data_IF_122426836855
#
_entry.id   IF_122426836855
#
_cell.length_a   1.000
_cell.length_b   1.000
_cell.length_c   1.000
_cell.angle_alpha   90.00
_cell.angle_beta   90.00
_cell.angle_gamma   90.00
#
_symmetry.space_group_name_H-M   'P 1'
#
loop_
_entity.id
_entity.type
_entity.pdbx_description
1 polymer ?
#
# COMPACT_ATOMS: atom_id res chain seq x y z
N UNK A 1 18.68 -57.59 -76.97
CA UNK A 1 17.48 -56.70 -77.95
C UNK A 1 16.95 -55.63 -77.12
N UNK A 2 16.87 -54.34 -76.99
CA UNK A 2 16.29 -53.62 -75.75
C UNK A 2 15.29 -53.79 -75.07
N UNK A 3 15.25 -53.83 -73.48
CA UNK A 3 14.59 -52.50 -73.16
C UNK A 3 15.13 -52.61 -71.42
N UNK A 4 15.53 -51.35 -71.05
CA UNK A 4 15.70 -50.17 -70.99
C UNK A 4 16.89 -49.63 -69.94
N UNK A 5 16.66 -48.25 -69.47
CA UNK A 5 17.29 -47.60 -68.48
C UNK A 5 16.70 -46.45 -67.90
N UNK A 6 16.26 -47.32 -66.75
CA UNK A 6 15.48 -45.86 -65.82
C UNK A 6 16.19 -45.14 -65.34
N UNK A 7 15.88 -43.63 -65.39
CA UNK A 7 17.24 -41.99 -64.20
C UNK A 7 16.27 -42.25 -63.37
N UNK A 8 16.65 -42.63 -62.42
CA UNK A 8 16.41 -41.60 -61.31
C UNK A 8 16.84 -40.09 -60.74
N UNK A 9 16.46 -39.12 -60.71
CA UNK A 9 17.05 -38.01 -60.49
C UNK A 9 16.64 -37.74 -58.92
N UNK A 10 17.58 -37.43 -58.12
CA UNK A 10 17.58 -37.29 -56.56
C UNK A 10 17.71 -35.75 -56.81
N UNK A 11 16.40 -35.21 -56.40
CA UNK A 11 16.52 -34.00 -55.92
C UNK A 11 16.12 -33.74 -54.59
N UNK A 12 17.51 -32.80 -54.62
CA UNK A 12 18.26 -32.65 -53.06
C UNK A 12 17.47 -31.39 -52.32
N UNK A 13 16.64 -31.96 -51.77
CA UNK A 13 15.67 -30.35 -51.15
C UNK A 13 16.04 -30.41 -49.89
N UNK A 14 16.85 -28.60 -50.06
CA UNK A 14 17.74 -28.17 -49.59
C UNK A 14 16.90 -27.29 -48.69
N UNK A 15 16.73 -27.89 -47.31
CA UNK A 15 15.59 -27.10 -46.45
C UNK A 15 16.01 -25.87 -45.98
N UNK A 16 15.98 -24.67 -46.26
CA UNK A 16 15.97 -23.26 -45.74
C UNK A 16 15.70 -23.35 -44.69
N UNK A 17 16.30 -23.54 -43.23
CA UNK A 17 15.88 -23.14 -41.58
C UNK A 17 15.99 -22.11 -42.28
N UNK A 18 15.26 -20.88 -42.12
CA UNK A 18 14.91 -19.73 -41.52
C UNK A 18 15.12 -19.05 -39.96
N UNK A 19 16.50 -19.10 -39.75
CA UNK A 19 16.93 -18.78 -38.59
C UNK A 19 15.94 -17.48 -38.37
N UNK A 20 15.23 -17.83 -37.39
CA UNK A 20 14.39 -16.09 -37.08
C UNK A 20 15.20 -15.73 -35.52
N UNK A 21 16.36 -14.76 -35.70
CA UNK A 21 16.57 -13.99 -34.83
C UNK A 21 15.42 -13.94 -33.82
N UNK A 22 15.42 -14.30 -32.69
CA UNK A 22 14.53 -14.10 -31.55
C UNK A 22 15.88 -12.61 -31.11
N UNK A 23 15.51 -11.78 -31.13
CA UNK A 23 15.77 -10.14 -30.91
C UNK A 23 15.27 -10.47 -28.70
N UNK A 24 16.87 -10.76 -28.17
CA UNK A 24 17.19 -11.32 -26.74
C UNK A 24 16.65 -10.09 -26.84
N UNK A 25 15.93 -9.50 -25.71
CA UNK A 25 15.86 -8.23 -24.78
C UNK A 25 16.58 -8.10 -23.19
N UNK A 26 16.86 -6.84 -23.42
CA UNK A 26 17.74 -6.51 -22.27
C UNK A 26 16.61 -6.40 -21.32
N UNK A 27 16.82 -6.89 -20.28
CA UNK A 27 15.34 -6.96 -18.79
C UNK A 27 15.75 -6.04 -17.90
N UNK A 28 15.59 -4.90 -17.56
CA UNK A 28 15.84 -4.34 -16.48
C UNK A 28 15.01 -4.57 -14.88
N UNK A 29 15.48 -3.97 -13.67
CA UNK A 29 14.96 -3.99 -12.81
C UNK A 29 14.17 -3.24 -12.50
N UNK A 30 13.11 -3.42 -11.68
CA UNK A 30 11.93 -2.72 -11.61
C UNK A 30 12.47 -0.90 -11.15
N UNK A 31 13.39 -1.22 -10.24
CA UNK A 31 14.13 -0.05 -9.69
C UNK A 31 14.82 1.17 -10.71
N UNK A 32 15.41 0.13 -11.56
CA UNK A 32 15.41 0.81 -12.66
C UNK A 32 14.75 1.38 -13.97
N UNK A 33 14.02 2.02 -14.07
CA UNK A 33 12.87 2.27 -14.33
C UNK A 33 12.13 4.03 -14.89
N UNK A 34 11.44 4.68 -15.58
CA UNK A 34 10.96 5.95 -16.12
C UNK A 34 10.25 6.51 -14.52
N UNK A 35 11.50 7.56 -14.23
CA UNK A 35 11.18 8.71 -13.09
C UNK A 35 12.04 8.25 -11.83
N UNK A 36 12.89 6.83 -11.62
CA UNK A 36 13.77 6.89 -10.98
C UNK A 36 14.86 8.26 -10.88
N UNK A 37 15.65 7.97 -9.19
CA UNK A 37 16.46 8.50 -8.76
C UNK A 37 17.45 8.13 -8.37
N UNK A 38 18.94 8.64 -8.73
CA UNK A 38 19.67 7.93 -8.85
C UNK A 38 20.62 8.81 -7.97
N UNK A 39 21.64 8.02 -6.96
CA UNK A 39 22.03 8.34 -5.58
C UNK A 39 23.30 9.29 -6.59
N UNK A 40 23.53 10.95 -5.86
CA UNK A 40 24.17 11.37 -6.21
C UNK A 40 25.66 11.41 -5.45
N UNK A 41 27.27 11.99 -5.88
CA UNK A 41 28.19 12.16 -5.10
C UNK A 41 29.26 10.39 -4.87
N UNK A 42 28.42 9.45 -5.97
CA UNK A 42 29.30 8.52 -5.86
C UNK A 42 29.33 7.72 -7.08
N UNK A 43 29.91 6.69 -7.82
CA UNK A 43 29.92 6.07 -8.89
C UNK A 43 28.55 4.87 -8.72
N UNK A 44 27.58 5.09 -9.28
CA UNK A 44 26.31 4.62 -9.64
C UNK A 44 26.42 2.63 -10.74
N UNK A 45 26.05 2.29 -10.06
CA UNK A 45 25.72 0.52 -10.69
C UNK A 45 24.66 0.70 -11.85
N UNK A 46 24.34 0.91 -13.42
CA UNK A 46 23.21 0.14 -13.62
C UNK A 46 23.35 -1.37 -13.72
N UNK A 47 22.19 -2.15 -14.06
CA UNK A 47 22.53 -3.43 -13.82
C UNK A 47 20.85 -3.84 -14.65
N UNK A 48 21.19 -4.80 -15.11
CA UNK A 48 20.26 -6.07 -15.57
C UNK A 48 20.30 -7.20 -15.98
N UNK A 49 19.31 -8.15 -16.67
CA UNK A 49 19.70 -9.16 -17.17
C UNK A 49 19.63 -8.88 -19.23
N UNK A 50 19.89 -9.89 -19.70
CA UNK A 50 20.55 -10.09 -21.38
C UNK A 50 20.86 -11.51 -21.55
N UNK A 51 20.59 -11.82 -23.19
CA UNK A 51 21.04 -13.31 -23.39
C UNK A 51 23.08 -13.52 -23.41
N UNK A 52 23.28 -13.96 -22.80
CA UNK A 52 24.64 -14.69 -22.24
C UNK A 52 25.76 -13.81 -23.81
N UNK A 53 26.63 -13.04 -23.25
CA UNK A 53 27.77 -12.15 -23.92
C UNK A 53 27.18 -11.49 -25.17
N UNK A 54 25.66 -11.35 -25.16
CA UNK A 54 24.71 -9.91 -25.52
C UNK A 54 25.63 -8.66 -25.11
N UNK A 55 25.35 -8.04 -25.71
CA UNK A 55 26.39 -6.54 -25.98
C UNK A 55 25.46 -5.20 -25.71
N UNK A 56 25.25 -4.98 -24.04
CA UNK A 56 24.68 -3.74 -23.73
C UNK A 56 25.46 -2.91 -24.14
N UNK A 57 24.37 -1.74 -24.16
CA UNK A 57 24.92 -0.33 -24.55
C UNK A 57 23.89 0.66 -23.95
N UNK A 58 24.90 1.78 -23.29
CA UNK A 58 23.80 2.47 -22.15
C UNK A 58 24.22 3.90 -23.02
N UNK A 59 23.33 4.82 -22.98
CA UNK A 59 23.89 6.31 -23.51
C UNK A 59 23.43 7.05 -21.85
N UNK A 60 23.86 7.98 -21.43
CA UNK A 60 23.75 9.37 -20.97
C UNK A 60 24.43 9.80 -20.36
N UNK A 61 23.68 11.08 -20.18
CA UNK A 61 24.48 12.87 -20.44
C UNK A 61 25.65 12.74 -21.08
N UNK A 62 25.08 12.32 -22.80
CA UNK A 62 26.51 12.45 -23.91
C UNK A 62 27.19 11.42 -23.73
N UNK A 63 27.64 10.53 -23.08
CA UNK A 63 28.02 9.54 -22.99
C UNK A 63 27.54 8.14 -23.11
N UNK A 64 28.67 7.54 -24.17
CA UNK A 64 28.28 5.76 -24.21
C UNK A 64 29.21 4.95 -23.35
N UNK A 65 28.63 4.08 -23.01
CA UNK A 65 28.80 3.11 -22.27
C UNK A 65 28.29 1.51 -22.19
N UNK A 66 29.36 0.90 -22.72
CA UNK A 66 29.22 -0.81 -23.14
C UNK A 66 30.10 -1.43 -22.37
N UNK A 67 29.19 -3.05 -22.68
CA UNK A 67 29.47 -4.06 -21.27
C UNK A 67 28.51 -5.24 -22.45
N UNK A 68 28.76 -6.34 -21.93
CA UNK A 68 27.90 -7.52 -22.45
C UNK A 68 28.07 -8.27 -21.14
N UNK A 69 26.46 -8.95 -21.01
CA UNK A 69 25.98 -9.95 -20.39
C UNK A 69 26.96 -11.26 -19.90
N UNK A 70 27.41 -11.67 -18.86
CA UNK A 70 28.17 -12.87 -18.37
C UNK A 70 27.67 -14.29 -18.57
N UNK A 71 27.86 -15.38 -18.45
CA UNK A 71 27.53 -16.41 -18.75
C UNK A 71 25.99 -16.77 -18.13
N UNK A 72 25.96 -16.10 -17.01
CA UNK A 72 24.49 -16.28 -16.19
C UNK A 72 23.66 -15.22 -16.74
N UNK A 73 23.77 -14.40 -17.73
CA UNK A 73 22.82 -13.25 -18.82
C UNK A 73 22.91 -12.04 -17.47
N UNK A 74 23.95 -12.32 -16.91
CA UNK A 74 23.64 -10.77 -15.90
C UNK A 74 24.90 -9.64 -16.51
N UNK A 75 24.16 -8.58 -16.72
CA UNK A 75 25.21 -7.58 -17.04
C UNK A 75 24.99 -6.33 -15.79
N UNK A 76 26.14 -5.26 -16.32
CA UNK A 76 25.82 -4.12 -15.22
C UNK A 76 27.24 -3.21 -16.14
N UNK A 77 26.86 -1.84 -15.59
CA UNK A 77 28.10 -0.99 -15.70
C UNK A 77 27.91 0.37 -14.97
N UNK A 78 29.59 0.69 -14.14
CA UNK A 78 29.22 1.69 -13.31
C UNK A 78 29.37 3.12 -14.26
N UNK A 79 28.70 3.62 -13.75
CA UNK A 79 28.77 5.34 -14.22
C UNK A 79 29.39 5.69 -13.14
N UNK A 80 30.40 7.00 -13.58
CA UNK A 80 31.49 7.58 -12.85
C UNK A 80 30.37 8.56 -11.71
N UNK A 81 31.26 9.19 -10.57
CA UNK A 81 30.16 10.29 -9.87
C UNK A 81 29.56 11.26 -10.56
N UNK A 82 28.19 11.65 -10.22
CA UNK A 82 27.37 12.28 -10.80
C UNK A 82 27.32 13.32 -9.81
N UNK A 83 26.57 14.51 -9.89
CA UNK A 83 26.27 15.67 -9.64
C UNK A 83 24.55 15.50 -9.36
N UNK A 84 24.03 16.23 -8.52
CA UNK A 84 22.59 16.88 -8.40
C UNK A 84 22.15 17.02 -9.93
N UNK A 85 20.88 17.21 -10.09
CA UNK A 85 20.16 17.63 -11.08
C UNK A 85 19.15 16.54 -12.15
N UNK A 86 19.20 17.30 -13.47
CA UNK A 86 17.65 16.43 -14.38
C UNK A 86 16.69 17.17 -14.34
N UNK A 87 15.93 16.67 -15.15
CA UNK A 87 15.16 15.42 -16.08
C UNK A 87 16.50 15.19 -16.55
N UNK A 88 16.72 14.11 -16.95
CA UNK A 88 17.85 13.62 -18.11
C UNK A 88 17.07 12.13 -18.42
N UNK A 89 17.66 12.20 -19.52
CA UNK A 89 17.44 10.52 -20.51
C UNK A 89 18.73 9.27 -20.55
N UNK A 90 18.08 8.30 -20.35
CA UNK A 90 18.87 7.17 -20.12
C UNK A 90 18.40 6.20 -21.67
N UNK A 91 19.21 5.70 -22.59
CA UNK A 91 19.01 4.98 -23.42
C UNK A 91 20.00 3.34 -23.07
N UNK A 92 18.90 2.09 -23.18
CA UNK A 92 19.67 0.80 -23.10
C UNK A 92 19.35 0.47 -23.80
N UNK A 93 20.13 -0.03 -24.72
CA UNK A 93 19.79 -0.87 -26.47
C UNK A 93 18.90 -0.12 -26.68
N UNK A 94 17.58 -1.11 -27.00
CA UNK A 94 16.30 -0.13 -27.55
C UNK A 94 15.41 0.34 -26.89
N UNK A 95 15.74 0.39 -25.09
CA UNK A 95 14.82 0.94 -23.91
C UNK A 95 15.10 2.39 -23.73
N UNK A 96 14.48 3.54 -23.84
CA UNK A 96 14.51 4.82 -23.30
C UNK A 96 13.54 4.99 -21.70
N UNK A 97 14.78 5.23 -21.17
CA UNK A 97 14.22 5.47 -19.72
C UNK A 97 14.20 7.37 -19.51
N UNK A 98 13.19 7.82 -19.28
CA UNK A 98 12.69 9.08 -18.76
C UNK A 98 12.90 9.51 -17.85
N UNK A 99 12.96 11.14 -17.56
CA UNK A 99 13.02 11.69 -15.96
C UNK A 99 13.94 11.24 -14.89
N UNK A 100 14.82 11.00 -15.26
CA UNK A 100 15.58 10.38 -14.37
C UNK A 100 16.57 11.59 -13.65
N UNK A 101 16.36 11.86 -12.43
CA UNK A 101 17.01 13.03 -11.36
C UNK A 101 18.24 12.17 -10.64
N UNK A 102 19.06 12.94 -10.44
CA UNK A 102 20.36 12.76 -9.62
C UNK A 102 20.03 13.43 -8.23
N UNK A 103 20.31 13.02 -7.43
CA UNK A 103 19.96 13.27 -5.81
C UNK A 103 20.11 12.52 -5.02
N UNK A 104 19.64 12.45 -3.33
CA UNK A 104 19.74 12.04 -2.58
C UNK A 104 18.97 10.37 -2.36
N UNK A 105 18.96 9.43 -2.43
CA UNK A 105 18.19 8.23 -1.99
C UNK A 105 18.26 7.20 -0.67
N UNK A 106 17.26 7.27 -0.47
CA UNK A 106 16.78 6.82 1.22
C UNK A 106 15.64 5.61 1.09
N UNK A 107 16.25 4.49 2.08
CA UNK A 107 15.74 3.50 2.24
C UNK A 107 14.38 3.69 3.41
N UNK A 108 13.77 3.41 3.51
CA UNK A 108 12.44 3.80 4.55
C UNK A 108 11.91 2.11 4.65
N UNK A 109 12.21 1.71 5.87
CA UNK A 109 11.69 0.74 6.38
C UNK A 109 10.68 0.76 8.09
N UNK A 110 11.00 -0.29 8.29
CA UNK A 110 10.04 -0.77 9.77
C UNK A 110 9.03 -1.41 9.84
N UNK A 111 7.66 -1.00 10.64
CA UNK A 111 6.13 -1.62 10.69
C UNK A 111 5.87 -0.37 10.53
N UNK A 112 4.10 -0.24 10.94
CA UNK A 112 2.91 0.45 10.55
C UNK A 112 3.17 1.93 11.48
N UNK A 113 3.84 2.09 11.78
CA UNK A 113 4.36 3.62 12.13
C UNK A 113 4.97 4.63 10.54
N UNK A 114 6.57 3.60 10.05
CA UNK A 114 6.88 3.97 8.80
C UNK A 114 5.49 3.52 7.52
N UNK A 115 5.22 2.56 7.47
CA UNK A 115 3.59 2.23 6.85
C UNK A 115 2.61 3.24 6.53
N UNK A 116 2.53 4.50 7.57
CA UNK A 116 0.96 4.81 8.13
C UNK A 116 1.12 5.30 6.50
N UNK A 117 -0.10 5.27 5.84
CA UNK A 117 -0.13 6.38 4.43
C UNK A 117 -0.40 7.74 4.88
N UNK A 118 -0.47 8.79 3.95
CA UNK A 118 -1.05 10.05 4.23
C UNK A 118 -2.46 10.05 3.93
N UNK A 119 -2.70 8.94 3.16
CA UNK A 119 -5.03 9.08 3.39
C UNK A 119 -5.09 8.92 4.80
N UNK A 120 -3.98 8.77 5.80
CA UNK A 120 -4.75 7.67 6.89
C UNK A 120 -4.72 9.64 7.90
N UNK A 121 -3.94 10.32 7.12
CA UNK A 121 -3.77 11.57 8.09
C UNK A 121 -4.42 12.80 7.04
N UNK A 122 -5.05 12.67 6.34
CA UNK A 122 -6.13 13.89 5.31
C UNK A 122 -7.05 15.04 6.04
N UNK A 123 -7.50 14.72 7.44
CA UNK A 123 -8.00 15.15 7.85
C UNK A 123 -6.83 16.69 9.03
N UNK A 124 -5.62 15.81 8.99
CA UNK A 124 -4.89 16.71 9.95
C UNK A 124 -3.60 17.30 8.74
N UNK A 125 -4.00 16.62 7.76
CA UNK A 125 -2.48 17.74 6.64
C UNK A 125 -3.70 17.52 5.06
N UNK A 126 -4.89 17.89 5.05
CA UNK A 126 -5.29 18.29 3.88
C UNK A 126 -4.85 19.07 2.76
N UNK A 127 -4.08 20.26 3.63
CA UNK A 127 -3.51 21.71 2.81
C UNK A 127 -2.16 20.80 2.32
N UNK A 128 -1.14 20.06 2.98
CA UNK A 128 -0.30 18.94 2.59
C UNK A 128 -0.37 18.39 1.47
N UNK A 129 -1.51 17.89 1.25
CA UNK A 129 -1.77 16.82 0.23
C UNK A 129 -2.32 17.49 -1.00
N UNK A 130 -3.34 18.64 -1.03
CA UNK A 130 -3.72 19.46 -1.91
C UNK A 130 -2.47 20.49 -2.47
N UNK A 131 -1.87 20.80 -1.47
CA UNK A 131 -0.61 21.87 -1.96
C UNK A 131 0.65 20.18 -2.58
N UNK A 132 0.50 19.09 -2.69
CA UNK A 132 1.60 18.64 -2.67
C UNK A 132 1.82 18.44 -4.66
N UNK A 133 3.17 18.74 -5.11
CA UNK A 133 3.41 19.45 -6.05
C UNK A 133 4.48 18.82 -6.51
N UNK A 134 5.36 18.75 -5.67
CA UNK A 134 7.14 19.03 -5.66
C UNK A 134 7.87 17.72 -6.60
N UNK A 135 7.34 17.62 -7.84
CA UNK A 135 8.59 16.65 -8.86
C UNK A 135 9.65 15.91 -8.38
N UNK A 136 10.90 16.55 -6.91
CA UNK A 136 11.68 16.28 -7.13
C UNK A 136 11.57 15.64 -5.39
N UNK A 137 10.22 15.34 -5.40
CA UNK A 137 10.39 13.94 -4.26
C UNK A 137 9.47 12.67 -4.67
N UNK A 138 10.25 12.21 -5.04
CA UNK A 138 9.86 10.91 -5.57
C UNK A 138 9.68 9.28 -4.45
N UNK A 139 9.06 8.21 -4.79
CA UNK A 139 8.82 7.34 -3.86
C UNK A 139 8.77 5.99 -5.23
N UNK A 140 9.32 4.97 -4.52
CA UNK A 140 9.16 3.71 -5.17
C UNK A 140 8.81 2.54 -4.09
N UNK A 141 7.31 2.54 -3.76
CA UNK A 141 6.85 1.38 -2.65
C UNK A 141 7.18 0.31 -3.13
N UNK A 142 8.42 -0.74 -2.82
CA UNK A 142 8.06 -1.90 -3.05
C UNK A 142 7.27 -3.16 -2.90
N UNK A 143 6.55 -4.13 -3.73
CA UNK A 143 5.29 -5.08 -3.59
C UNK A 143 5.86 -5.63 -1.91
N UNK A 144 4.46 -5.62 -0.83
CA UNK A 144 4.69 -6.17 0.39
C UNK A 144 4.55 -8.09 -0.21
N UNK A 145 5.04 -8.71 -0.22
CA UNK A 145 5.87 -10.07 -0.63
C UNK A 145 6.42 -10.59 0.07
N UNK A 146 6.21 -11.58 1.38
CA UNK A 146 7.06 -12.37 1.97
C UNK A 146 7.80 -13.84 0.47
N UNK A 147 9.05 -14.12 1.32
CA UNK A 147 9.53 -15.49 0.44
C UNK A 147 10.42 -15.75 1.73
N UNK A 148 10.06 -16.83 2.49
CA UNK A 148 10.59 -17.39 3.48
C UNK A 148 11.83 -18.23 3.55
N UNK A 149 11.92 -18.90 1.97
CA UNK A 149 12.89 -20.01 1.33
C UNK A 149 13.87 -19.28 1.09
N UNK A 150 13.99 -18.55 0.30
CA UNK A 150 15.08 -17.90 -0.14
C UNK A 150 15.41 -16.23 -0.85
N UNK A 151 16.04 -15.41 -0.40
CA UNK A 151 16.52 -14.13 -0.62
C UNK A 151 15.81 -14.41 -2.70
N UNK A 152 15.50 -12.93 -2.77
CA UNK A 152 15.36 -12.58 -4.23
C UNK A 152 16.20 -11.64 -4.32
N UNK A 153 16.69 -11.69 -5.43
CA UNK A 153 17.01 -10.76 -6.46
C UNK A 153 16.48 -9.50 -7.20
N UNK A 154 14.96 -10.07 -7.34
CA UNK A 154 13.97 -9.16 -8.23
C UNK A 154 12.99 -8.97 -7.49
N UNK A 155 12.61 -7.65 -7.71
CA UNK A 155 11.42 -6.72 -7.25
C UNK A 155 10.64 -7.99 -8.10
N UNK A 156 8.92 -7.87 -8.16
CA UNK A 156 7.52 -8.58 -9.09
C UNK A 156 7.14 -7.12 -9.10
N UNK A 157 7.45 -5.98 -9.02
CA UNK A 157 6.62 -5.07 -9.06
C UNK A 157 7.10 -3.56 -8.31
N UNK A 158 6.29 -2.89 -8.34
CA UNK A 158 6.58 -1.28 -7.77
C UNK A 158 7.13 -0.29 -9.45
N UNK A 159 6.89 0.79 -9.18
CA UNK A 159 7.13 1.99 -10.12
C UNK A 159 8.20 3.35 -9.04
N UNK A 160 8.51 4.08 -9.90
CA UNK A 160 8.27 5.13 -8.89
C UNK A 160 7.43 6.27 -9.25
N UNK A 161 6.62 7.06 -8.62
CA UNK A 161 6.15 8.29 -8.66
C UNK A 161 6.75 9.42 -8.12
N UNK A 162 6.47 10.38 -8.96
CA UNK A 162 6.65 11.99 -8.31
C UNK A 162 5.48 12.55 -7.52
N UNK A 163 5.36 12.96 -6.27
CA UNK A 163 4.57 13.68 -5.68
C UNK A 163 3.95 14.41 -6.29
N UNK A 164 2.51 13.80 -6.23
CA UNK A 164 1.45 14.98 -6.64
C UNK A 164 0.22 14.97 -5.67
N UNK A 165 -0.94 15.35 -6.00
CA UNK A 165 -1.72 15.20 -4.97
C UNK A 165 -2.60 14.01 -4.90
N UNK A 166 -2.61 13.45 -5.93
CA UNK A 166 -3.10 12.07 -5.51
C UNK A 166 -2.14 10.69 -5.16
N UNK A 167 -0.49 11.12 -6.13
CA UNK A 167 0.17 9.83 -5.40
C UNK A 167 0.65 10.31 -3.70
N UNK A 168 1.07 11.14 -3.52
CA UNK A 168 0.64 11.61 -1.75
C UNK A 168 -0.19 10.58 -1.24
N UNK A 169 -0.72 10.21 -1.49
CA UNK A 169 -1.94 9.38 -0.09
C UNK A 169 -1.53 8.32 0.08
N UNK A 170 -0.59 7.35 -0.95
CA UNK A 170 -0.31 6.16 -0.81
C UNK A 170 1.04 5.95 -0.24
N UNK A 171 1.75 7.67 -0.21
CA UNK A 171 3.15 7.71 0.46
C UNK A 171 3.11 7.57 2.42
N UNK A 172 3.89 6.81 2.86
CA UNK A 172 4.52 6.64 4.11
C UNK A 172 4.18 8.58 4.91
N UNK A 173 3.39 8.37 5.36
CA UNK A 173 3.48 10.14 6.03
C UNK A 173 5.16 10.60 6.96
N UNK A 174 5.45 9.73 7.49
CA UNK A 174 7.04 9.77 7.96
C UNK A 174 8.03 10.39 6.77
N UNK A 175 8.24 8.81 6.34
CA UNK A 175 9.08 9.29 4.93
C UNK A 175 9.02 10.38 4.20
N UNK A 176 7.65 11.05 3.44
CA UNK A 176 7.25 11.82 2.97
C UNK A 176 7.70 13.22 3.72
N UNK A 177 7.45 13.62 5.19
CA UNK A 177 7.67 14.87 6.06
C UNK A 177 9.08 14.56 5.65
N UNK A 178 9.68 13.85 6.18
CA UNK A 178 11.92 13.89 5.71
C UNK A 178 12.27 13.93 4.53
N UNK A 179 11.32 13.18 3.23
CA UNK A 179 11.93 14.03 2.39
C UNK A 179 11.73 15.53 1.83
N UNK A 180 10.23 15.71 2.52
CA UNK A 180 10.18 17.38 2.36
C UNK A 180 11.17 18.38 2.46
N UNK A 181 11.41 17.77 4.44
CA UNK A 181 12.66 18.19 4.99
C UNK A 181 14.12 18.76 4.35
N UNK A 182 14.43 17.58 3.77
CA UNK A 182 15.72 17.21 3.34
C UNK A 182 16.02 17.77 1.54
N UNK A 183 14.47 17.43 0.93
CA UNK A 183 14.35 18.31 -0.10
C UNK A 183 14.72 20.13 0.00
N UNK A 184 14.20 20.53 1.45
CA UNK A 184 13.80 22.07 1.13
C UNK A 184 15.10 22.77 1.77
N UNK A 185 15.50 21.92 2.66
CA UNK A 185 17.04 22.21 3.10
C UNK A 185 18.26 21.76 2.13
N UNK A 186 18.21 21.32 1.80
CA UNK A 186 19.53 21.06 0.62
C UNK A 186 19.05 21.36 -0.84
N UNK A 187 17.89 21.58 -1.39
CA UNK A 187 17.27 22.03 -2.82
C UNK A 187 17.54 21.00 -3.74
N UNK A 188 18.03 19.56 -3.26
CA UNK A 188 18.57 18.17 -4.13
C UNK A 188 17.24 17.09 -4.25
N UNK A 189 17.10 16.62 -5.21
CA UNK A 189 15.85 15.89 -5.43
C UNK A 189 15.86 14.34 -4.58
N UNK A 190 14.94 14.32 -3.86
CA UNK A 190 14.89 12.85 -3.01
C UNK A 190 13.93 11.88 -3.07
N UNK A 191 14.46 10.94 -3.68
CA UNK A 191 14.17 9.42 -3.66
C UNK A 191 13.75 8.76 -2.55
N UNK A 192 12.61 8.25 -2.40
CA UNK A 192 12.45 7.53 -1.68
C UNK A 192 12.58 5.66 -1.66
N UNK A 193 13.13 4.76 -1.44
CA UNK A 193 12.76 3.13 -1.59
C UNK A 193 12.00 3.41 -0.60
N UNK A 194 10.48 3.05 -0.46
CA UNK A 194 9.85 2.58 0.71
C UNK A 194 9.56 1.14 0.68
N UNK A 195 9.89 0.48 2.01
CA UNK A 195 9.91 -1.09 1.94
C UNK A 195 9.16 -1.47 3.41
N UNK A 196 8.31 -0.74 4.10
CA UNK A 196 8.01 -1.07 5.29
C UNK A 196 6.43 -2.05 5.25
N UNK A 197 6.31 -2.93 6.45
CA UNK A 197 5.19 -3.96 6.58
C UNK A 197 4.32 -3.87 7.51
N UNK A 198 3.05 -3.17 8.41
CA UNK A 198 2.43 -3.40 9.24
C UNK A 198 2.36 -4.48 10.11
N UNK A 199 2.54 -4.81 11.14
CA UNK A 199 2.08 -6.08 11.46
C UNK A 199 3.48 -7.21 11.94
N UNK A 200 4.29 -6.83 10.49
CA UNK A 200 5.72 -7.51 10.48
C UNK A 200 6.48 -7.84 11.26
N UNK A 201 7.11 -9.07 12.55
CA UNK A 201 8.09 -9.29 13.30
C UNK A 201 9.33 -9.38 13.08
N UNK A 202 9.95 -8.56 13.68
CA UNK A 202 11.91 -8.32 13.48
C UNK A 202 12.40 -9.37 12.87
N UNK A 203 11.87 -10.83 13.51
CA UNK A 203 13.10 -11.84 13.34
C UNK A 203 12.30 -11.79 11.37
N UNK A 204 11.47 -12.11 11.10
CA UNK A 204 11.07 -12.04 9.56
C UNK A 204 11.74 -11.58 8.81
N UNK A 205 12.62 -10.25 9.41
CA UNK A 205 13.45 -9.43 8.65
C UNK A 205 14.82 -9.42 8.34
N UNK A 206 15.42 -10.78 9.28
CA UNK A 206 16.68 -10.96 9.50
C UNK A 206 17.14 -11.78 8.63
N UNK A 207 18.31 -12.10 8.28
CA UNK A 207 18.70 -13.35 7.50
C UNK A 207 18.98 -14.33 8.83
N UNK A 208 18.92 -15.31 7.97
CA UNK A 208 19.28 -17.57 8.72
C UNK A 208 20.71 -17.33 9.34
N UNK A 209 21.72 -16.61 8.83
CA UNK A 209 22.75 -16.50 10.25
C UNK A 209 22.79 -15.04 11.58
N UNK A 210 22.10 -14.56 11.34
CA UNK A 210 21.37 -13.44 12.27
C UNK A 210 20.36 -14.16 13.12
N UNK A 211 19.39 -14.86 12.93
CA UNK A 211 18.66 -15.82 13.48
C UNK A 211 19.12 -16.87 14.08
N UNK A 212 20.48 -17.56 13.73
CA UNK A 212 21.12 -18.93 14.65
C UNK A 212 21.23 -18.37 16.25
N UNK A 213 21.28 -16.90 16.40
CA UNK A 213 21.85 -16.30 17.55
C UNK A 213 20.27 -16.91 18.62
N UNK A 214 19.37 -16.59 17.91
CA UNK A 214 17.63 -17.04 18.60
C UNK A 214 17.10 -18.48 18.09
N UNK A 215 17.56 -19.06 18.30
CA UNK A 215 16.99 -20.80 17.78
C UNK A 215 15.55 -20.63 17.73
N UNK A 216 14.66 -20.01 18.55
CA UNK A 216 13.42 -20.34 18.63
C UNK A 216 12.44 -19.36 17.96
N UNK A 217 13.33 -18.54 17.46
CA UNK A 217 12.62 -17.85 15.94
C UNK A 217 13.13 -18.38 14.79
N UNK A 218 14.70 -18.72 14.27
CA UNK A 218 15.08 -19.70 13.61
C UNK A 218 14.19 -21.26 13.41
N UNK A 219 14.06 -21.37 14.42
CA UNK A 219 13.02 -22.49 14.33
C UNK A 219 11.43 -22.25 13.62
N UNK A 220 11.27 -21.34 14.53
CA UNK A 220 9.81 -20.47 13.79
C UNK A 220 9.59 -20.23 11.97
N UNK A 221 10.96 -19.41 11.49
CA UNK A 221 10.95 -19.43 10.34
C UNK A 221 10.88 -20.52 9.58
N UNK A 222 11.82 -21.54 9.66
CA UNK A 222 11.97 -22.77 9.56
C UNK A 222 11.08 -23.59 8.93
N UNK A 223 9.40 -22.79 9.87
CA UNK A 223 8.06 -23.72 9.99
C UNK A 223 7.54 -23.30 8.43
N UNK A 224 7.56 -21.85 8.77
CA UNK A 224 6.98 -20.59 7.34
C UNK A 224 7.77 -21.38 5.64
N UNK A 225 8.86 -21.71 6.08
CA UNK A 225 9.21 -22.26 4.36
C UNK A 225 8.35 -23.82 3.65
N UNK A 226 7.39 -24.35 4.52
CA UNK A 226 6.17 -24.64 3.93
C UNK A 226 5.20 -24.26 3.49
N UNK A 227 5.09 -24.01 2.37
CA UNK A 227 3.98 -23.33 1.51
C UNK A 227 2.43 -23.57 1.67
N UNK A 228 2.56 -25.27 1.98
CA UNK A 228 1.18 -25.72 2.52
C UNK A 228 0.63 -25.25 4.05
N UNK A 229 1.99 -25.04 4.75
CA UNK A 229 1.43 -24.92 6.41
C UNK A 229 0.79 -23.33 5.73
N UNK A 230 1.75 -22.82 5.52
CA UNK A 230 1.13 -20.72 4.97
C UNK A 230 -0.17 -21.39 4.49
N UNK A 231 -0.54 -21.90 3.30
CA UNK A 231 -2.03 -21.96 2.68
C UNK A 231 -2.89 -22.46 3.61
N UNK A 232 -3.11 -23.40 4.37
CA UNK A 232 -3.41 -24.15 4.86
C UNK A 232 -3.68 -23.12 6.54
N UNK A 233 -2.78 -22.50 6.97
CA UNK A 233 -2.65 -21.32 7.92
C UNK A 233 -3.86 -20.46 7.38
N UNK A 234 -3.12 -19.62 6.43
CA UNK A 234 -4.14 -18.84 5.90
C UNK A 234 -5.61 -19.17 5.65
N UNK A 235 -6.01 -19.81 4.70
CA UNK A 235 -7.18 -20.78 4.66
C UNK A 235 -8.02 -20.66 6.06
N UNK A 236 -7.94 -21.58 7.05
CA UNK A 236 -8.04 -21.74 8.50
C UNK A 236 -8.53 -20.42 9.28
N UNK A 237 -7.76 -19.50 8.80
CA UNK A 237 -8.02 -18.01 9.52
C UNK A 237 -9.02 -17.07 8.82
N UNK A 238 -9.01 -17.15 7.49
CA UNK A 238 -9.85 -16.81 6.52
C UNK A 238 -11.37 -17.58 6.52
N UNK A 239 -11.33 -18.41 6.30
CA UNK A 239 -13.16 -19.73 7.47
C UNK A 239 -12.73 -19.57 8.52
N UNK A 240 -12.14 -19.45 9.43
CA UNK A 240 -13.08 -19.23 10.61
C UNK A 240 -13.09 -17.89 11.49
N UNK A 241 -12.42 -17.10 10.35
CA UNK A 241 -12.92 -15.29 10.58
C UNK A 241 -14.32 -15.35 9.91
N UNK A 242 -14.60 -16.08 8.34
CA UNK A 242 -15.67 -15.71 7.97
C UNK A 242 -16.96 -16.85 8.93
N UNK A 243 -16.83 -17.44 9.65
CA UNK A 243 -17.18 -18.39 10.21
C UNK A 243 -18.03 -17.45 11.33
N UNK A 244 -17.10 -16.77 11.39
CA UNK A 244 -17.53 -15.90 13.18
C UNK A 244 -18.15 -14.55 12.88
N UNK A 245 -18.02 -14.28 11.67
CA UNK A 245 -18.63 -12.71 11.13
C UNK A 245 -19.91 -13.27 10.98
N UNK A 246 -20.14 -14.36 10.31
CA UNK A 246 -21.48 -14.77 9.80
C UNK A 246 -22.14 -15.26 11.17
N UNK A 247 -22.17 -16.03 11.76
CA UNK A 247 -22.98 -16.29 13.10
C UNK A 247 -23.18 -14.87 13.71
N UNK A 248 -22.31 -13.98 13.96
CA UNK A 248 -22.44 -12.91 14.41
C UNK A 248 -23.61 -11.93 14.17
N UNK A 249 -23.60 -11.95 12.45
CA UNK A 249 -24.52 -11.18 11.61
C UNK A 249 -26.02 -11.68 11.69
N UNK A 250 -25.77 -13.15 11.37
CA UNK A 250 -26.77 -13.82 11.46
C UNK A 250 -27.93 -13.37 13.03
N UNK A 251 -27.18 -13.34 14.39
CA UNK A 251 -27.69 -13.38 15.54
C UNK A 251 -27.47 -12.10 16.12
N UNK A 252 -27.28 -11.05 15.06
CA UNK A 252 -27.06 -9.45 15.60
C UNK A 252 -28.64 -8.94 15.28
N UNK A 253 -29.59 -8.77 16.90
CA UNK A 253 -31.10 -8.19 16.64
C UNK A 253 -31.20 -7.06 15.83
N UNK A 254 -29.92 -5.84 15.62
CA UNK A 254 -30.41 -4.81 14.91
C UNK A 254 -29.98 -4.64 13.73
N UNK A 255 -29.55 -6.12 13.16
CA UNK A 255 -29.16 -6.18 11.70
C UNK A 255 -31.05 -6.57 11.25
N UNK A 256 -31.47 -7.71 11.90
CA UNK A 256 -32.70 -7.90 11.56
C UNK A 256 -34.00 -7.36 11.87
N UNK A 257 -33.71 -5.96 12.70
CA UNK A 257 -35.00 -5.22 13.11
C UNK A 257 -34.40 -3.69 12.42
N UNK A 258 -33.52 -3.70 11.70
CA UNK A 258 -33.12 -2.47 11.03
C UNK A 258 -32.62 -1.64 11.93
N UNK A 259 -31.90 -1.30 12.64
CA UNK A 259 -31.79 -0.71 14.00
C UNK A 259 -30.72 1.05 13.73
N UNK A 260 -30.61 0.52 11.92
CA UNK A 260 -30.05 2.00 11.47
C UNK A 260 -30.99 2.77 11.14
N UNK A 261 -32.20 2.56 10.87
CA UNK A 261 -33.07 3.47 10.27
C UNK A 261 -33.61 4.66 11.31
N UNK A 262 -33.63 5.65 10.74
CA UNK A 262 -33.75 6.82 11.27
C UNK A 262 -35.24 6.83 12.20
N UNK A 263 -36.01 6.05 11.84
CA UNK A 263 -37.17 5.88 13.03
C UNK A 263 -37.36 5.00 14.00
N UNK A 264 -36.35 4.23 14.18
CA UNK A 264 -36.27 3.31 15.57
C UNK A 264 -37.02 3.50 16.82
N UNK A 265 -37.47 3.53 17.24
CA UNK A 265 -37.51 3.35 18.91
C UNK A 265 -36.70 2.79 19.87
N UNK A 266 -35.83 3.75 20.31
CA UNK A 266 -35.00 3.32 21.23
C UNK A 266 -35.17 3.58 22.77
N UNK A 267 -36.58 4.31 22.76
CA UNK A 267 -37.12 4.27 24.44
C UNK A 267 -36.71 3.36 25.46
N UNK A 268 -36.65 2.46 25.30
CA UNK A 268 -36.15 1.16 25.92
C UNK A 268 -34.84 0.80 25.61
N UNK A 269 -34.17 1.68 25.29
CA UNK A 269 -32.41 1.41 25.37
C UNK A 269 -31.99 1.64 26.37
N UNK A 270 -31.04 1.10 26.83
CA UNK A 270 -30.04 1.69 28.19
C UNK A 270 -28.67 2.67 27.06
N UNK A 271 -28.67 3.84 28.63
CA UNK A 271 -27.79 4.96 28.49
C UNK A 271 -26.29 4.81 28.39
N UNK A 272 -25.62 4.85 27.91
CA UNK A 272 -23.93 4.67 28.01
C UNK A 272 -23.00 6.57 27.97
N UNK A 273 -22.47 6.37 28.40
CA UNK A 273 -21.58 7.51 28.70
C UNK A 273 -20.11 6.77 27.47
N UNK A 274 -19.97 8.12 26.23
CA UNK A 274 -19.32 8.09 25.65
C UNK A 274 -18.58 9.32 25.56
N UNK A 275 -17.39 9.49 25.26
CA UNK A 275 -16.25 8.31 25.23
C UNK A 275 -16.37 7.52 26.56
N UNK A 276 -15.75 6.52 26.20
CA UNK A 276 -15.58 5.30 27.70
C UNK A 276 -15.97 3.79 26.92
N UNK A 277 -15.55 2.94 28.23
CA UNK A 277 -15.77 1.32 27.68
C UNK A 277 -17.53 1.20 28.23
N UNK A 278 -18.26 0.31 27.42
CA UNK A 278 -18.98 -0.38 27.36
C UNK A 278 -19.37 -1.40 28.61
N UNK A 279 -18.11 -2.38 28.41
CA UNK A 279 -18.06 -3.28 29.35
C UNK A 279 -18.11 -2.90 30.94
N UNK A 280 -17.07 -1.85 30.98
CA UNK A 280 -17.16 -0.82 32.57
C UNK A 280 -18.70 -0.57 32.92
N UNK A 281 -20.08 -0.02 32.14
CA UNK A 281 -20.87 0.63 32.57
C UNK A 281 -21.95 -1.21 32.28
N UNK A 282 -21.50 -1.89 31.77
CA UNK A 282 -22.60 -3.18 31.57
C UNK A 282 -22.38 -4.70 31.50
N UNK A 283 -21.05 -4.70 32.29
CA UNK A 283 -20.34 -6.05 32.02
C UNK A 283 -19.80 -6.25 30.95
N UNK A 284 -18.98 -7.48 30.66
CA UNK A 284 -17.97 -8.10 30.14
C UNK A 284 -18.86 -8.81 28.57
N UNK A 285 -18.50 -8.24 27.70
CA UNK A 285 -19.30 -8.56 26.33
C UNK A 285 -18.74 -8.50 24.85
N UNK A 286 -18.42 -9.56 24.20
CA UNK A 286 -17.58 -9.85 22.62
C UNK A 286 -18.90 -10.14 21.70
N UNK A 287 -19.28 -9.18 20.60
CA UNK A 287 -20.22 -9.52 19.94
C UNK A 287 -20.46 -8.29 19.06
N UNK A 288 -21.77 -7.30 18.93
CA UNK A 288 -22.45 -6.61 18.68
C UNK A 288 -23.17 -5.43 19.17
N UNK A 289 -22.88 -4.69 19.57
CA UNK A 289 -23.10 -3.06 19.85
C UNK A 289 -23.59 -1.73 19.32
N UNK A 290 -24.70 -1.66 19.38
CA UNK A 290 -26.00 -0.82 18.61
C UNK A 290 -25.08 0.35 19.81
N UNK A 291 -25.14 1.51 19.10
CA UNK A 291 -25.21 2.84 19.75
C UNK A 291 -25.95 3.80 18.96
N UNK A 292 -26.92 4.90 19.63
CA UNK A 292 -28.31 5.72 18.84
C UNK A 292 -27.81 7.02 19.42
N UNK A 293 -27.67 8.15 18.77
CA UNK A 293 -27.68 9.72 19.18
C UNK A 293 -28.18 10.11 18.66
N UNK A 294 -29.36 11.14 19.27
CA UNK A 294 -29.98 12.04 18.80
C UNK A 294 -28.97 13.46 18.56
N UNK A 295 -28.78 14.15 17.80
CA UNK A 295 -28.04 15.57 17.66
C UNK A 295 -28.73 16.47 16.91
N UNK A 296 -28.77 17.53 17.29
CA UNK A 296 -29.71 19.07 16.80
C UNK A 296 -28.25 19.91 16.36
N UNK A 297 -28.50 19.81 14.66
CA UNK A 297 -27.67 20.61 13.71
C UNK A 297 -28.13 21.66 13.25
N UNK A 298 -27.55 23.15 12.74
CA UNK A 298 -28.28 24.32 12.52
C UNK A 298 -28.95 24.32 11.32
N UNK A 299 -30.22 25.51 11.57
CA UNK A 299 -30.63 25.41 10.22
C UNK A 299 -30.12 26.11 8.73
N UNK A 300 -30.58 25.54 7.77
CA UNK A 300 -29.69 25.19 6.57
C UNK A 300 -28.52 24.67 6.39
N UNK A 301 -28.26 23.26 7.54
CA UNK A 301 -27.74 22.44 7.10
C UNK A 301 -27.59 21.38 6.25
N UNK A 302 -29.01 21.26 6.13
CA UNK A 302 -29.63 20.41 4.91
C UNK A 302 -29.42 20.86 3.25
N UNK A 303 -28.88 19.67 2.92
CA UNK A 303 -28.30 19.70 1.32
C UNK A 303 -26.43 19.99 1.43
N UNK A 304 -26.19 20.27 2.89
CA UNK A 304 -24.46 20.32 2.60
C UNK A 304 -23.58 19.13 2.84
N UNK A 305 -22.59 19.32 2.40
CA UNK A 305 -21.67 18.03 2.99
C UNK A 305 -21.29 18.52 4.51
N UNK A 306 -21.15 17.37 4.92
CA UNK A 306 -20.59 17.49 6.38
C UNK A 306 -19.12 16.15 6.96
N UNK A 307 -18.33 16.50 7.52
CA UNK A 307 -17.80 15.53 7.93
C UNK A 307 -17.63 15.10 9.95
N UNK A 308 -18.02 13.88 10.27
CA UNK A 308 -17.72 13.24 11.61
C UNK A 308 -16.84 12.60 11.87
N UNK A 309 -16.40 12.90 12.69
CA UNK A 309 -14.88 12.26 13.92
C UNK A 309 -15.31 11.80 15.12
N UNK A 310 -15.40 10.39 14.69
CA UNK A 310 -15.63 9.58 15.71
C UNK A 310 -14.39 8.71 16.34
N UNK A 311 -13.53 9.78 16.93
CA UNK A 311 -12.37 9.54 17.34
C UNK A 311 -11.50 8.00 17.08
N UNK A 312 -11.45 7.36 17.86
CA UNK A 312 -11.08 5.66 18.03
C UNK A 312 -12.08 5.02 18.51
N UNK A 313 -12.44 3.39 18.12
CA UNK A 313 -13.24 2.87 18.40
C UNK A 313 -12.14 1.40 18.70
N UNK A 314 -12.66 0.42 20.09
CA UNK A 314 -11.64 -0.74 20.12
C UNK A 314 -11.94 -1.77 18.84
N UNK A 315 -12.63 -1.89 18.20
CA UNK A 315 -12.25 -2.80 16.91
C UNK A 315 -12.98 -2.76 15.58
N UNK A 316 -13.78 -3.39 15.00
CA UNK A 316 -14.91 -2.27 13.81
C UNK A 316 -16.35 -1.78 14.12
N UNK A 317 -16.00 -0.94 13.12
CA UNK A 317 -17.61 0.43 12.94
C UNK A 317 -18.70 -0.04 11.36
N UNK A 318 -19.39 0.29 12.03
CA UNK A 318 -20.52 1.08 10.85
C UNK A 318 -21.25 1.53 11.25
N UNK A 319 -20.86 3.17 10.37
CA UNK A 319 -21.55 4.42 11.38
C UNK A 319 -22.51 5.02 10.20
N UNK A 320 -23.77 5.22 10.58
CA UNK A 320 -24.94 5.71 9.83
C UNK A 320 -25.74 7.16 10.02
N UNK A 321 -25.79 8.22 9.12
CA UNK A 321 -26.91 8.81 9.86
C UNK A 321 -28.10 9.13 8.93
N UNK A 322 -29.17 9.51 9.44
CA UNK A 322 -30.79 8.97 9.19
C UNK A 322 -30.79 7.72 8.65
N UNK A 323 -30.33 7.08 8.51
CA UNK A 323 -30.62 5.56 7.88
C UNK A 323 -29.52 5.45 6.54
N UNK A 324 -28.62 6.06 6.33
CA UNK A 324 -27.68 6.27 5.31
C UNK A 324 -26.28 6.05 5.21
N UNK A 325 -25.67 4.42 5.42
CA UNK A 325 -24.17 4.46 6.13
C UNK A 325 -23.76 5.79 5.22
N UNK A 326 -22.83 6.33 6.09
CA UNK A 326 -21.33 7.06 5.82
C UNK A 326 -20.11 6.91 6.24
N UNK A 327 -20.12 5.57 6.33
CA UNK A 327 -18.66 4.84 7.09
C UNK A 327 -18.55 3.81 7.52
N UNK A 328 -17.48 2.37 7.54
CA UNK A 328 -16.83 1.95 8.27
C UNK A 328 -15.39 1.73 8.49
N UNK A 329 -14.79 1.43 9.64
CA UNK A 329 -13.68 0.85 9.60
C UNK A 329 -13.61 -0.86 10.35
N UNK A 330 -12.54 -1.51 9.82
CA UNK A 330 -12.65 -2.91 9.92
C UNK A 330 -12.09 -3.33 10.84
N UNK A 331 -11.43 -2.11 11.53
CA UNK A 331 -10.15 -2.96 12.85
C UNK A 331 -9.70 -1.76 13.86
N UNK A 332 -9.25 -2.18 14.94
CA UNK A 332 -9.19 -1.15 15.87
C UNK A 332 -8.19 -0.12 15.57
N UNK A 333 -7.39 0.12 14.80
CA UNK A 333 -6.51 0.93 14.96
C UNK A 333 -6.65 2.19 13.98
N UNK A 334 -7.38 2.63 12.90
CA UNK A 334 -7.69 3.97 12.21
C UNK A 334 -8.23 4.95 13.15
N UNK A 335 -8.12 6.07 13.09
CA UNK A 335 -9.31 6.87 13.07
C UNK A 335 -10.72 6.62 12.25
N UNK A 336 -11.54 7.43 12.96
CA UNK A 336 -13.35 7.14 12.44
C UNK A 336 -13.39 8.49 11.66
N UNK A 337 -12.99 8.94 10.81
CA UNK A 337 -13.51 9.87 9.75
C UNK A 337 -14.00 9.49 9.09
N UNK A 338 -15.30 10.18 8.55
CA UNK A 338 -16.54 9.56 7.60
C UNK A 338 -16.82 11.46 6.87
N UNK A 339 -16.39 11.32 5.40
CA UNK A 339 -17.07 12.85 4.99
C UNK A 339 -18.69 12.03 4.23
N UNK A 340 -19.42 12.89 5.05
CA UNK A 340 -21.09 12.98 4.92
C UNK A 340 -21.49 13.65 3.57
N UNK A 341 -22.30 12.91 2.37
CA UNK A 341 -22.22 13.55 0.99
C UNK A 341 -23.63 14.69 1.64
N UNK A 342 -23.66 15.60 0.66
CA UNK A 342 -24.94 16.97 0.81
C UNK A 342 -26.11 16.07 0.62
N UNK A 343 -27.24 16.63 1.76
CA UNK A 343 -28.58 16.01 1.46
C UNK A 343 -28.50 14.76 2.90
N UNK A 344 -27.33 14.31 3.05
CA UNK A 344 -27.95 13.17 4.39
C UNK A 344 -28.06 14.04 5.74
N UNK A 345 -27.83 15.19 5.83
CA UNK A 345 -28.19 16.00 7.13
C UNK A 345 -29.52 16.31 6.77
N UNK A 346 -30.24 16.73 7.95
CA UNK A 346 -31.49 17.74 7.97
C UNK A 346 -31.15 18.70 8.79
N UNK A 347 -32.06 19.81 8.43
CA UNK A 347 -31.67 21.13 9.73
C UNK A 347 -33.02 20.46 11.24
N UNK A 348 -32.15 20.83 12.58
CA UNK A 348 -32.46 20.68 13.30
C UNK A 348 -32.15 18.95 13.74
N UNK A 349 -32.95 18.11 14.47
CA UNK A 349 -32.97 16.83 14.81
C UNK A 349 -32.07 15.91 13.60
N UNK A 350 -30.98 15.12 14.26
CA UNK A 350 -30.59 13.99 13.14
C UNK A 350 -29.93 12.97 14.17
N UNK A 351 -30.41 11.51 13.41
CA UNK A 351 -29.95 10.33 14.48
C UNK A 351 -28.69 10.04 13.80
N UNK A 352 -27.56 9.82 14.71
CA UNK A 352 -26.21 9.12 13.98
C UNK A 352 -26.58 7.78 15.06
N UNK A 353 -26.27 6.57 14.27
CA UNK A 353 -26.60 5.46 14.82
C UNK A 353 -25.21 4.86 14.36
N UNK A 354 -24.13 4.22 15.52
CA UNK A 354 -23.27 3.35 15.07
C UNK A 354 -23.17 2.02 15.24
N UNK A 355 -23.37 0.79 14.50
CA UNK A 355 -22.80 -0.75 14.51
C UNK A 355 -21.50 -0.90 15.15
N UNK A 356 -21.07 -1.66 16.29
CA UNK A 356 -19.68 -1.32 16.63
C UNK A 356 -19.56 -3.31 16.82
N UNK A 357 -18.83 -4.03 16.10
CA UNK A 357 -18.41 -5.15 16.46
C UNK A 357 -16.96 -5.61 16.68
N UNK A 358 -16.91 -6.17 18.17
CA UNK A 358 -16.05 -6.28 19.05
C UNK A 358 -15.46 -7.52 19.22
N UNK A 359 -14.51 -8.16 18.83
CA UNK A 359 -14.48 -9.20 18.47
C UNK A 359 -13.95 -10.01 20.02
N UNK A 360 -12.92 -9.29 20.90
CA UNK A 360 -12.01 -9.62 21.68
C UNK A 360 -12.18 -8.20 22.33
N UNK A 361 -11.65 -8.63 23.82
CA UNK A 361 -10.90 -7.73 24.91
C UNK A 361 -12.20 -6.28 24.90
N UNK A 362 -11.25 -5.64 25.67
CA UNK A 362 -12.14 -4.12 26.56
C UNK A 362 -12.66 -3.10 25.29
N UNK A 363 -14.13 -3.54 24.84
CA UNK A 363 -15.02 -2.71 24.24
C UNK A 363 -14.96 -1.53 24.92
N UNK A 364 -14.53 -0.26 23.86
CA UNK A 364 -14.44 1.11 23.94
C UNK A 364 -14.74 2.35 22.53
N UNK A 365 -15.35 3.49 23.14
CA UNK A 365 -14.61 4.66 22.62
C UNK A 365 -13.84 5.54 23.41
N UNK A 366 -12.49 5.48 22.88
CA UNK A 366 -11.06 6.02 23.02
C UNK A 366 -11.13 7.64 23.60
N UNK A 367 -11.27 7.31 25.30
CA UNK A 367 -11.49 9.36 25.95
C UNK A 367 -10.59 9.76 25.47
N UNK A 368 -9.25 10.02 24.94
CA UNK A 368 -8.86 10.83 24.44
C UNK A 368 -8.33 11.26 23.24
N UNK A 369 -9.59 11.00 22.17
CA UNK A 369 -9.60 11.27 20.65
C UNK A 369 -10.92 12.16 20.86
N UNK A 370 -11.00 13.07 19.42
CA UNK A 370 -12.28 13.57 19.11
C UNK A 370 -13.20 13.52 19.07
N UNK A 371 -14.23 13.82 19.28
CA UNK A 371 -15.33 13.42 18.66
C UNK A 371 -16.53 14.51 18.40
N UNK A 372 -16.72 14.30 17.33
CA UNK A 372 -17.48 15.71 16.77
C UNK A 372 -18.24 15.24 15.50
N UNK A 373 -19.29 16.25 15.03
CA UNK A 373 -19.71 16.68 13.41
C UNK A 373 -19.53 17.62 13.40
N UNK A 374 -18.80 18.18 11.69
CA UNK A 374 -18.20 19.35 11.62
C UNK A 374 -19.15 19.73 10.09
N UNK A 375 -19.96 20.89 10.08
CA UNK A 375 -20.70 21.50 8.76
C UNK A 375 -20.01 22.09 7.70
N UNK A 376 -20.04 22.22 6.82
CA UNK A 376 -19.16 23.14 6.11
C UNK A 376 -17.79 23.85 6.61
N UNK A 377 -17.00 22.97 7.57
CA UNK A 377 -15.92 23.22 8.22
C UNK A 377 -15.92 24.66 9.33
N UNK A 378 -17.57 25.35 9.51
CA UNK A 378 -17.53 26.60 10.62
C UNK A 378 -17.98 26.04 11.79
N UNK A 379 -18.65 24.47 11.75
CA UNK A 379 -19.48 24.36 13.33
C UNK A 379 -19.09 23.16 13.76
N UNK A 380 -18.41 22.30 14.61
CA UNK A 380 -18.00 21.45 15.32
C UNK A 380 -19.04 21.36 16.62
N UNK A 381 -20.01 20.16 16.66
CA UNK A 381 -20.78 19.91 17.55
C UNK A 381 -20.64 18.56 18.07
#
# INVERSE_FOLDING_TARGET
MNISKSKTASFLFVSIFSISMMEAKVKLPALVSDGMILQRNMPLKIWGSADAGEKVNVKFLNKTYTTSADKSGNWNIMLPELKAGGPYVMTINEITLKDILIGDVWVASGQSNMELPMRRLTPLYSDEIKNANNKNIRFFTVPQKYNFKTPQTELDGGKWQSTDPQTILDFSGVAFFFAKEINAEDKVPVGIIHTSLGGSPVQAWMDTNSLKKYPEYLDEAKKWQNDDLIKSTESGEQAASRAWYTELDQNDPGLAQHWEKADVDDSGWKTLKVPGSWEDQEGSFDGTVWLRKEINVPAGSSGKPAFLNLGRIKDADVTYINGVKVGNVTYEYPPRWYDIPAGVLKDGKNIITVRITNGSGKGQFIADKPYYLEVEGEDRK
#
